data_IF_726337991206
#
_entry.id   IF_726337991206
#
_cell.length_a   1.000
_cell.length_b   1.000
_cell.length_c   1.000
_cell.angle_alpha   90.00
_cell.angle_beta   90.00
_cell.angle_gamma   90.00
#
_symmetry.space_group_name_H-M   'P 1'
#
loop_
_entity.id
_entity.type
_entity.pdbx_description
1 polymer ?
#
# COMPACT_ATOMS: atom_id res chain seq x y z
N UNK A 1 35.87 -0.12 15.37
CA UNK A 1 35.88 0.49 14.15
C UNK A 1 36.03 -0.26 13.74
N UNK A 2 35.40 -1.14 12.26
CA UNK A 2 35.69 -2.06 11.25
C UNK A 2 37.15 -1.02 10.28
N UNK A 3 37.97 -2.06 10.18
CA UNK A 3 39.66 -1.53 9.62
C UNK A 3 39.06 -1.19 7.99
N UNK A 4 40.10 -0.74 7.81
CA UNK A 4 40.20 0.27 6.22
C UNK A 4 40.17 -1.28 5.15
N UNK A 5 40.41 -2.13 5.43
CA UNK A 5 40.71 -3.39 4.86
C UNK A 5 39.06 -4.08 4.81
N UNK A 6 38.66 -4.39 5.77
CA UNK A 6 37.48 -4.54 6.15
C UNK A 6 36.47 -3.82 4.86
N UNK A 7 36.38 -2.90 5.17
CA UNK A 7 35.87 -2.06 4.63
C UNK A 7 35.77 -1.80 3.06
N UNK A 8 37.25 -2.08 2.75
CA UNK A 8 37.36 -2.42 0.81
C UNK A 8 36.97 -3.71 0.54
N UNK A 9 37.07 -4.65 1.39
CA UNK A 9 36.67 -6.35 1.25
C UNK A 9 35.17 -6.30 0.96
N UNK A 10 34.25 -5.24 2.01
CA UNK A 10 32.40 -5.63 2.00
C UNK A 10 32.35 -4.99 0.86
N UNK A 11 32.88 -3.34 0.40
CA UNK A 11 32.51 -2.98 -1.00
C UNK A 11 33.03 -4.00 -2.41
N UNK A 12 34.15 -4.53 -2.65
CA UNK A 12 34.41 -5.33 -3.48
C UNK A 12 33.40 -6.77 -3.29
N UNK A 13 32.85 -7.13 -2.62
CA UNK A 13 31.82 -7.90 -2.14
C UNK A 13 30.32 -7.59 -2.95
N UNK A 14 29.81 -6.27 -2.07
CA UNK A 14 29.09 -5.20 -3.01
C UNK A 14 29.00 -5.67 -4.53
N UNK A 15 30.32 -5.38 -4.97
CA UNK A 15 29.89 -4.73 -6.28
C UNK A 15 29.99 -6.29 -7.30
N UNK A 16 31.20 -7.30 -6.86
CA UNK A 16 30.61 -8.53 -7.22
C UNK A 16 28.68 -9.21 -7.30
N UNK A 17 28.21 -8.71 -6.08
CA UNK A 17 26.83 -9.25 -5.73
C UNK A 17 25.90 -8.80 -6.76
N UNK A 18 26.34 -7.32 -6.87
CA UNK A 18 25.72 -6.10 -7.77
C UNK A 18 25.72 -6.97 -9.44
N UNK A 19 26.93 -6.97 -9.54
CA UNK A 19 27.28 -7.85 -10.89
C UNK A 19 26.31 -9.16 -11.48
N UNK A 20 26.89 -10.19 -10.23
CA UNK A 20 25.67 -11.54 -10.77
C UNK A 20 24.89 -11.34 -10.53
N UNK A 21 23.91 -10.24 -10.33
CA UNK A 21 22.62 -10.32 -10.11
C UNK A 21 22.05 -9.81 -11.54
N UNK A 22 22.57 -9.10 -12.20
CA UNK A 22 22.59 -8.59 -13.73
C UNK A 22 22.82 -9.71 -14.60
N UNK A 23 24.07 -10.72 -14.56
CA UNK A 23 24.41 -11.63 -15.65
C UNK A 23 23.51 -12.58 -15.13
N UNK A 24 22.75 -13.38 -13.84
CA UNK A 24 22.08 -14.36 -14.09
C UNK A 24 21.08 -13.46 -14.50
N UNK A 25 20.09 -12.66 -14.49
CA UNK A 25 19.10 -12.23 -15.67
C UNK A 25 19.47 -12.19 -17.04
N UNK A 26 20.37 -11.48 -17.39
CA UNK A 26 20.74 -11.62 -18.63
C UNK A 26 20.58 -12.78 -19.40
N UNK A 27 21.98 -14.04 -18.57
CA UNK A 27 21.77 -15.18 -18.88
C UNK A 27 20.09 -15.88 -18.82
N UNK A 28 19.08 -15.32 -17.67
CA UNK A 28 17.91 -16.15 -17.98
C UNK A 28 17.13 -15.80 -19.41
N UNK A 29 17.03 -14.37 -19.33
CA UNK A 29 16.48 -13.78 -20.40
C UNK A 29 16.94 -14.48 -22.07
N UNK A 30 18.10 -14.76 -21.93
CA UNK A 30 18.91 -15.11 -23.32
C UNK A 30 18.30 -16.52 -23.53
N UNK A 31 17.97 -17.49 -22.80
CA UNK A 31 17.67 -18.92 -22.08
C UNK A 31 16.27 -18.99 -22.55
N UNK A 32 15.66 -17.81 -22.06
CA UNK A 32 13.78 -17.74 -22.74
C UNK A 32 13.79 -17.81 -23.98
N UNK A 33 14.62 -16.23 -24.68
CA UNK A 33 14.42 -15.55 -26.03
C UNK A 33 14.25 -17.24 -26.69
N UNK A 34 15.73 -18.33 -26.32
CA UNK A 34 15.48 -19.41 -27.60
C UNK A 34 14.87 -20.37 -26.85
N UNK A 35 14.36 -20.53 -26.00
CA UNK A 35 13.76 -21.39 -25.93
C UNK A 35 12.09 -21.06 -27.05
N UNK A 36 11.75 -19.66 -26.93
CA UNK A 36 10.45 -18.84 -27.71
C UNK A 36 10.74 -19.07 -28.77
N UNK A 37 11.98 -19.06 -29.63
CA UNK A 37 12.59 -19.26 -31.01
C UNK A 37 12.60 -20.36 -31.07
N UNK A 38 12.84 -21.59 -30.34
CA UNK A 38 13.18 -22.76 -30.69
C UNK A 38 11.50 -23.46 -30.88
N UNK A 39 10.69 -23.42 -29.35
CA UNK A 39 9.16 -23.49 -29.73
C UNK A 39 8.28 -23.35 -30.38
N UNK A 40 8.97 -21.69 -31.30
CA UNK A 40 7.85 -21.60 -32.24
C UNK A 40 6.47 -21.03 -31.71
N UNK A 41 6.46 -20.82 -30.22
CA UNK A 41 5.22 -20.21 -29.50
C UNK A 41 4.31 -19.30 -30.28
N UNK A 42 5.17 -18.41 -30.71
CA UNK A 42 4.77 -16.65 -31.04
C UNK A 42 3.88 -17.43 -32.55
N UNK A 43 4.49 -18.22 -33.30
CA UNK A 43 3.59 -18.53 -34.75
C UNK A 43 2.63 -19.39 -34.04
N UNK A 44 2.87 -20.42 -33.65
CA UNK A 44 1.47 -21.06 -32.91
C UNK A 44 0.31 -20.05 -32.79
N UNK A 45 1.00 -18.93 -31.99
CA UNK A 45 -0.44 -17.94 -31.97
C UNK A 45 -0.43 -17.04 -32.86
N UNK A 46 0.18 -16.75 -33.63
CA UNK A 46 -0.32 -16.46 -34.72
C UNK A 46 -1.08 -17.19 -35.87
N UNK A 47 -0.87 -17.75 -35.93
CA UNK A 47 -1.44 -19.13 -36.60
C UNK A 47 -2.96 -19.58 -35.74
N UNK A 48 -3.14 -19.51 -34.96
CA UNK A 48 -4.15 -19.42 -34.53
C UNK A 48 -4.94 -18.15 -33.95
N UNK A 49 -4.60 -16.86 -34.26
CA UNK A 49 -5.57 -15.60 -34.07
C UNK A 49 -5.98 -15.62 -35.75
N UNK A 50 -5.43 -16.29 -36.58
CA UNK A 50 -5.98 -16.33 -38.07
C UNK A 50 -7.18 -17.08 -37.61
N UNK A 51 -6.77 -18.66 -37.75
CA UNK A 51 -7.79 -19.92 -37.74
C UNK A 51 -9.18 -19.56 -36.65
N UNK A 52 -8.94 -19.18 -35.43
CA UNK A 52 -9.86 -18.95 -34.67
C UNK A 52 -10.95 -17.67 -34.84
N UNK A 53 -12.12 -18.13 -34.09
CA UNK A 53 -13.04 -16.58 -34.17
C UNK A 53 -12.87 -14.97 -33.57
N UNK A 54 -12.57 -14.22 -34.81
CA UNK A 54 -12.02 -13.24 -34.52
C UNK A 54 -12.53 -12.42 -33.67
N UNK A 55 -11.91 -12.27 -32.13
CA UNK A 55 -12.37 -11.26 -31.06
C UNK A 55 -13.47 -10.47 -31.55
N UNK A 56 -14.40 -10.32 -30.78
CA UNK A 56 -15.47 -9.12 -31.53
C UNK A 56 -14.88 -7.96 -30.97
N UNK A 57 -14.30 -6.81 -32.55
CA UNK A 57 -14.46 -5.31 -31.92
C UNK A 57 -14.93 -4.82 -31.55
N UNK A 58 -14.51 -4.41 -30.22
CA UNK A 58 -15.08 -3.23 -29.11
C UNK A 58 -15.61 -1.91 -29.97
N UNK A 59 -16.79 -1.99 -30.39
CA UNK A 59 -17.80 -1.12 -30.71
C UNK A 59 -17.26 0.64 -29.49
N UNK A 60 -17.45 1.41 -30.16
CA UNK A 60 -17.00 2.71 -30.09
C UNK A 60 -18.51 3.20 -29.07
N UNK A 61 -18.38 3.87 -27.83
CA UNK A 61 -19.50 4.19 -27.16
C UNK A 61 -19.67 5.77 -28.06
N UNK A 62 -20.96 5.93 -28.39
CA UNK A 62 -21.58 6.83 -29.29
C UNK A 62 -21.39 8.20 -27.91
N UNK A 63 -20.84 9.28 -28.31
CA UNK A 63 -20.89 10.40 -27.21
C UNK A 63 -22.33 11.61 -27.95
N UNK A 64 -23.15 11.67 -26.49
CA UNK A 64 -24.39 12.44 -27.13
C UNK A 64 -24.02 13.75 -27.27
N UNK A 65 -24.76 14.35 -28.39
CA UNK A 65 -24.42 15.74 -29.31
C UNK A 65 -24.68 16.32 -27.95
N UNK A 66 -23.42 17.43 -27.92
CA UNK A 66 -23.46 18.99 -26.89
C UNK A 66 -23.99 19.68 -27.52
N UNK A 67 -25.49 19.98 -26.34
CA UNK A 67 -26.93 21.04 -27.07
C UNK A 67 -28.21 21.14 -26.30
N UNK A 68 -28.47 22.09 -25.28
CA UNK A 68 -29.17 22.19 -24.06
C UNK A 68 -30.24 21.02 -24.20
N UNK A 69 -29.94 20.01 -23.28
CA UNK A 69 -31.04 19.58 -22.62
C UNK A 69 -31.70 20.90 -22.30
N UNK A 70 -33.48 20.01 -22.41
CA UNK A 70 -34.44 21.57 -21.75
C UNK A 70 -34.38 20.77 -20.23
N UNK A 71 -34.32 22.35 -19.32
CA UNK A 71 -34.04 21.98 -18.07
C UNK A 71 -34.97 20.98 -17.33
N UNK A 72 -34.46 19.85 -16.75
CA UNK A 72 -35.27 19.00 -16.17
C UNK A 72 -34.83 19.34 -14.31
N UNK A 73 -35.97 19.66 -13.92
CA UNK A 73 -35.94 19.84 -12.05
C UNK A 73 -35.65 18.56 -12.22
N UNK A 74 -34.17 18.21 -11.06
CA UNK A 74 -34.04 16.84 -10.67
C UNK A 74 -34.36 17.06 -9.22
N UNK A 75 -35.20 15.90 -8.84
CA UNK A 75 -35.01 16.38 -7.41
C UNK A 75 -34.00 15.31 -6.91
N UNK A 76 -33.32 15.54 -6.23
CA UNK A 76 -32.38 14.80 -6.08
C UNK A 76 -33.26 13.86 -4.34
N UNK A 77 -33.60 12.03 -4.49
CA UNK A 77 -33.56 11.59 -3.39
C UNK A 77 -32.26 11.06 -2.61
N UNK A 78 -32.69 11.98 -1.64
CA UNK A 78 -31.28 11.93 -0.24
C UNK A 78 -31.08 10.46 -0.09
N UNK A 79 -30.85 9.74 -0.50
CA UNK A 79 -30.03 8.54 -0.35
C UNK A 79 -29.05 8.21 0.76
N UNK A 80 -29.50 8.32 2.14
CA UNK A 80 -28.12 8.20 3.30
C UNK A 80 -27.39 7.28 2.55
N UNK A 81 -25.68 7.37 2.97
CA UNK A 81 -24.60 6.26 3.19
C UNK A 81 -25.15 5.44 3.73
N UNK A 82 -25.23 4.72 3.11
CA UNK A 82 -25.41 2.78 4.70
C UNK A 82 -24.32 3.07 5.50
N UNK A 83 -24.78 3.54 6.47
CA UNK A 83 -23.89 2.90 7.53
C UNK A 83 -23.25 1.42 7.19
N UNK A 84 -22.13 2.04 7.13
CA UNK A 84 -21.63 1.07 6.50
C UNK A 84 -21.40 -0.91 7.43
N UNK A 85 -22.07 -1.79 7.01
CA UNK A 85 -22.23 -2.57 7.91
C UNK A 85 -20.86 -3.19 7.24
N UNK A 86 -19.76 -2.58 7.52
CA UNK A 86 -18.23 -3.18 6.07
C UNK A 86 -17.35 -3.53 7.60
N UNK A 87 -17.38 -4.38 7.62
CA UNK A 87 -15.82 -5.37 8.32
C UNK A 87 -14.98 -4.38 9.21
N UNK A 88 -15.52 -4.30 10.35
CA UNK A 88 -14.60 -3.68 11.25
C UNK A 88 -15.49 -4.45 12.85
N UNK A 89 -15.14 -5.26 13.73
CA UNK A 89 -15.42 -5.34 14.87
C UNK A 89 -14.90 -4.36 15.83
N UNK A 90 -15.49 -3.12 15.59
CA UNK A 90 -14.72 -1.67 16.30
C UNK A 90 -16.01 -0.95 16.80
N UNK A 91 -16.06 -0.03 17.37
CA UNK A 91 -16.46 1.11 18.00
C UNK A 91 -17.14 1.84 17.51
N UNK A 92 -18.17 2.14 17.82
CA UNK A 92 -19.26 3.16 17.21
C UNK A 92 -19.40 4.33 17.20
N UNK A 93 -19.51 5.37 16.54
CA UNK A 93 -19.52 7.06 16.87
C UNK A 93 -20.68 7.07 17.41
N UNK A 94 -20.72 8.82 18.21
CA UNK A 94 -19.21 8.83 18.65
C UNK A 94 -18.62 8.32 19.63
N UNK A 95 -17.13 8.45 20.16
CA UNK A 95 -16.10 8.04 21.04
C UNK A 95 -16.07 8.75 21.71
N UNK A 96 -16.32 8.88 23.39
CA UNK A 96 -15.76 9.39 24.51
C UNK A 96 -14.31 8.74 25.41
N UNK A 97 -13.69 9.35 26.13
CA UNK A 97 -12.61 9.44 26.95
C UNK A 97 -12.70 9.27 27.52
N UNK A 98 -13.39 8.06 28.86
CA UNK A 98 -13.33 7.90 30.30
C UNK A 98 -12.46 7.91 31.09
N UNK A 99 -10.93 7.24 30.76
CA UNK A 99 -9.70 7.48 31.49
C UNK A 99 -8.38 7.25 30.79
N UNK A 100 -7.29 8.10 31.35
CA UNK A 100 -6.51 7.12 30.74
C UNK A 100 -5.40 7.57 31.82
N UNK A 101 -4.24 6.63 31.39
CA UNK A 101 -2.65 6.39 32.49
C UNK A 101 -1.63 6.90 31.08
N UNK A 102 -0.35 7.29 32.03
CA UNK A 102 0.72 7.21 31.18
C UNK A 102 2.14 6.37 31.81
N UNK A 103 2.47 6.10 31.07
CA UNK A 103 4.41 5.77 31.20
C UNK A 103 5.03 6.87 32.22
N UNK A 104 5.94 6.07 33.14
CA UNK A 104 6.72 7.06 33.54
C UNK A 104 7.29 8.16 32.42
N UNK A 105 7.86 9.14 33.20
CA UNK A 105 8.31 10.52 32.10
C UNK A 105 9.67 9.94 31.10
N UNK A 106 9.76 10.09 30.82
CA UNK A 106 11.20 10.11 29.44
C UNK A 106 11.40 11.49 28.95
N UNK A 107 12.98 12.03 29.32
CA UNK A 107 13.82 13.05 28.52
C UNK A 107 13.94 12.43 27.02
N UNK A 108 13.52 13.60 26.59
CA UNK A 108 13.76 13.29 24.69
C UNK A 108 14.33 14.88 24.56
N UNK A 109 15.87 14.41 23.52
CA UNK A 109 16.69 15.55 23.20
C UNK A 109 16.26 15.28 21.60
N UNK A 110 16.30 16.91 21.40
CA UNK A 110 16.34 17.32 20.05
C UNK A 110 17.07 16.78 19.36
N UNK A 111 17.23 16.72 18.15
CA UNK A 111 18.28 15.78 16.86
C UNK A 111 19.43 16.78 17.15
N UNK A 112 19.55 18.17 17.29
CA UNK A 112 20.42 19.12 17.54
C UNK A 112 21.41 19.08 19.63
N UNK A 113 20.47 18.44 20.00
CA UNK A 113 20.69 18.54 21.68
C UNK A 113 21.02 19.99 22.16
N UNK A 114 20.14 20.85 21.36
CA UNK A 114 19.90 21.86 21.97
C UNK A 114 18.49 22.09 23.35
N UNK A 115 17.68 21.21 22.96
CA UNK A 115 16.69 21.32 23.72
C UNK A 115 16.51 19.72 24.33
N UNK A 116 15.79 19.87 25.95
CA UNK A 116 14.93 18.76 26.09
C UNK A 116 13.90 18.92 26.77
N UNK A 117 13.29 17.92 26.56
CA UNK A 117 11.78 17.79 26.89
C UNK A 117 11.12 16.38 27.37
N UNK A 118 10.58 17.00 28.44
CA UNK A 118 9.97 15.64 29.17
C UNK A 118 8.47 15.05 28.49
N UNK A 119 8.26 14.31 28.10
CA UNK A 119 7.63 13.12 27.44
C UNK A 119 7.27 12.71 27.98
N UNK A 120 5.57 12.48 28.51
CA UNK A 120 4.45 11.69 29.29
C UNK A 120 4.12 11.12 28.10
N UNK A 121 4.03 9.35 27.77
CA UNK A 121 3.96 8.97 26.55
C UNK A 121 2.15 7.98 27.28
N UNK A 122 0.89 7.89 26.53
CA UNK A 122 0.09 7.22 27.43
C UNK A 122 0.55 6.02 27.40
N UNK A 123 0.08 5.19 28.43
CA UNK A 123 0.06 3.64 28.84
C UNK A 123 -1.33 3.02 28.62
N UNK A 124 -2.28 3.65 29.26
CA UNK A 124 -3.77 2.94 28.89
C UNK A 124 -4.59 4.19 28.53
N UNK A 125 -5.61 3.64 27.94
CA UNK A 125 -6.48 4.59 27.35
C UNK A 125 -7.77 3.98 27.59
N UNK A 126 -8.66 4.40 28.12
CA UNK A 126 -10.41 3.59 28.16
C UNK A 126 -10.77 4.50 27.11
N UNK A 127 -12.14 3.88 26.06
CA UNK A 127 -12.86 4.89 25.62
C UNK A 127 -13.79 4.23 25.75
N UNK A 128 -15.15 5.01 25.42
CA UNK A 128 -16.51 4.49 25.45
C UNK A 128 -17.04 5.09 24.31
N UNK A 129 -18.17 4.11 23.43
CA UNK A 129 -18.44 4.17 22.31
C UNK A 129 -20.19 4.52 22.95
N UNK A 130 -20.83 5.47 21.48
CA UNK A 130 -21.62 5.36 21.62
C UNK A 130 -23.24 4.40 21.76
N UNK A 131 -22.53 3.30 22.00
CA UNK A 131 -23.48 2.13 22.60
C UNK A 131 -22.84 1.78 24.06
N UNK A 132 -22.12 2.25 24.33
CA UNK A 132 -22.13 2.07 26.07
C UNK A 132 -21.01 0.98 25.94
N UNK A 133 -20.13 0.32 24.97
CA UNK A 133 -18.92 -0.43 25.10
C UNK A 133 -17.86 0.06 25.76
N UNK A 134 -17.32 -0.49 26.49
CA UNK A 134 -15.75 0.33 26.64
C UNK A 134 -14.80 -0.55 26.03
N UNK A 135 -13.52 -0.15 25.42
CA UNK A 135 -12.59 -0.91 24.75
C UNK A 135 -11.69 0.01 25.62
N UNK A 136 -10.82 -1.01 26.16
CA UNK A 136 -9.54 -0.48 27.22
C UNK A 136 -7.86 -0.47 25.47
N UNK A 137 -7.14 0.22 25.53
CA UNK A 137 -6.30 0.72 24.60
C UNK A 137 -5.06 0.15 25.40
N UNK A 138 -3.91 -0.28 25.22
CA UNK A 138 -2.30 -0.49 25.88
C UNK A 138 -1.79 -0.22 25.18
N UNK A 139 -0.63 0.47 25.12
CA UNK A 139 0.18 1.07 24.16
C UNK A 139 1.61 0.86 25.01
N UNK A 140 2.18 0.16 24.20
CA UNK A 140 3.79 -0.12 24.45
C UNK A 140 4.27 0.57 25.11
N UNK A 141 5.57 0.57 25.87
CA UNK A 141 6.39 1.60 26.29
C UNK A 141 7.74 1.31 25.01
N UNK A 142 8.05 2.49 23.95
CA UNK A 142 8.95 2.50 23.63
C UNK A 142 10.37 3.69 23.70
N UNK A 143 11.48 2.69 24.13
CA UNK A 143 12.26 3.45 24.34
C UNK A 143 13.24 4.01 23.01
#
# INVERSE_FOLDING_TARGET
MATLEEQRRAIAAGMASSRAATGQAERKATGQSLIERRTGKAVVEDINRLTGPRPQRKTLTPIAPVGALPPTRGRGVYKAPATGTGGGVGLRSPISEVSRSYHPPHLVESSDGLVVFTLRRTNELLMRDADGVDELRVFADVD
#
